data_IF_134870035281
#
_entry.id   IF_134870035281
#
_cell.length_a   1.000
_cell.length_b   1.000
_cell.length_c   1.000
_cell.angle_alpha   90.00
_cell.angle_beta   90.00
_cell.angle_gamma   90.00
#
_symmetry.space_group_name_H-M   'P 1'
#
loop_
_entity.id
_entity.type
_entity.pdbx_description
1 polymer ?
#
# COMPACT_ATOMS: atom_id res chain seq x y z
N UNK A 1 -9.45 -23.09 -10.42
CA UNK A 1 -9.01 -21.54 -9.55
C UNK A 1 -10.45 -20.86 -9.15
N UNK A 2 -10.23 -20.11 -8.30
CA UNK A 2 -11.56 -19.13 -8.04
C UNK A 2 -11.55 -18.39 -8.93
N UNK A 3 -12.12 -17.71 -9.58
CA UNK A 3 -12.20 -16.50 -10.54
C UNK A 3 -11.90 -15.38 -10.57
N UNK A 4 -12.12 -15.16 -9.00
CA UNK A 4 -11.24 -14.00 -8.32
C UNK A 4 -10.43 -13.81 -7.39
N UNK A 5 -9.67 -15.00 -7.41
CA UNK A 5 -8.70 -15.04 -6.96
C UNK A 5 -6.98 -14.36 -7.23
N UNK A 6 -6.09 -13.79 -6.66
CA UNK A 6 -5.00 -13.06 -7.66
C UNK A 6 -3.99 -13.57 -7.07
N UNK A 7 -3.21 -13.82 -7.76
CA UNK A 7 -1.64 -14.76 -7.85
C UNK A 7 -0.82 -13.74 -8.38
N UNK A 8 0.22 -12.86 -7.35
CA UNK A 8 1.25 -12.42 -7.69
C UNK A 8 2.30 -13.19 -7.67
N UNK A 9 2.79 -13.29 -8.83
CA UNK A 9 3.89 -14.40 -9.38
C UNK A 9 5.07 -12.62 -9.83
N UNK A 10 6.69 -13.27 -9.29
CA UNK A 10 7.60 -12.73 -9.21
C UNK A 10 8.46 -14.19 -9.58
N UNK A 11 9.04 -14.03 -10.77
CA UNK A 11 10.06 -14.74 -11.60
C UNK A 11 11.56 -14.32 -11.79
N UNK A 12 11.75 -13.13 -10.62
CA UNK A 12 13.45 -12.85 -10.77
C UNK A 12 14.18 -12.96 -9.63
N UNK A 13 15.47 -13.50 -10.17
CA UNK A 13 16.33 -13.57 -9.31
C UNK A 13 16.23 -14.90 -7.88
N UNK A 14 16.68 -15.96 -8.65
CA UNK A 14 16.75 -17.37 -8.01
C UNK A 14 15.37 -18.00 -7.41
N UNK A 15 14.32 -17.83 -7.96
CA UNK A 15 13.31 -18.85 -7.37
C UNK A 15 11.72 -17.81 -7.53
N UNK A 16 10.63 -18.91 -7.44
CA UNK A 16 9.49 -17.74 -8.08
C UNK A 16 9.20 -17.89 -6.82
N UNK A 17 8.54 -16.32 -6.48
CA UNK A 17 7.81 -16.17 -5.03
C UNK A 17 6.47 -15.73 -5.41
N UNK A 18 5.87 -16.16 -4.76
CA UNK A 18 4.28 -16.05 -4.83
C UNK A 18 3.30 -15.61 -3.89
N UNK A 19 2.48 -14.72 -4.24
CA UNK A 19 1.46 -14.06 -2.91
C UNK A 19 -0.08 -14.33 -3.62
N UNK A 20 -0.54 -14.87 -2.46
CA UNK A 20 -1.58 -15.81 -3.17
C UNK A 20 -3.17 -14.81 -2.27
N UNK A 21 -4.01 -14.02 -3.02
CA UNK A 21 -4.98 -13.22 -2.32
C UNK A 21 -6.39 -13.94 -3.13
N UNK A 22 -7.35 -14.34 -2.42
CA UNK A 22 -8.74 -14.91 -2.03
C UNK A 22 -9.23 -14.11 -3.16
N UNK A 23 -9.43 -12.89 -2.99
CA UNK A 23 -9.84 -11.56 -3.99
C UNK A 23 -9.21 -10.47 -3.99
N UNK A 24 -9.58 -9.62 -5.12
CA UNK A 24 -8.22 -8.67 -5.24
C UNK A 24 -8.28 -7.01 -4.22
N UNK A 25 -9.19 -7.38 -3.12
CA UNK A 25 -9.31 -5.92 -1.82
C UNK A 25 -8.50 -6.85 -1.08
N UNK A 26 -7.39 -5.51 -0.86
CA UNK A 26 -6.43 -5.32 0.14
C UNK A 26 -6.86 -4.34 1.35
N UNK A 27 -6.36 -4.30 2.32
CA UNK A 27 -6.50 -2.86 2.79
C UNK A 27 -4.73 -1.99 3.06
N UNK A 28 -5.39 -0.56 2.81
CA UNK A 28 -3.94 0.24 2.84
C UNK A 28 -3.48 0.84 3.84
N UNK A 29 -2.21 0.72 4.02
CA UNK A 29 -1.26 0.84 5.68
C UNK A 29 -1.78 2.07 5.92
N UNK A 30 -1.96 2.28 7.18
CA UNK A 30 -2.28 3.92 7.62
C UNK A 30 -3.89 4.53 8.14
N UNK A 31 -4.85 3.10 7.16
CA UNK A 31 -6.18 3.56 7.46
C UNK A 31 -6.63 2.30 7.59
N UNK A 32 -6.42 1.18 8.35
CA UNK A 32 -6.59 -0.12 9.01
C UNK A 32 -5.85 -0.49 10.07
N UNK A 33 -5.84 0.27 11.28
CA UNK A 33 -4.90 0.14 11.87
C UNK A 33 -3.89 -1.01 11.91
N UNK A 34 -3.69 -2.28 12.69
CA UNK A 34 -3.57 -3.51 12.26
C UNK A 34 -3.62 -4.35 11.99
N UNK A 35 -5.00 -4.26 11.73
CA UNK A 35 -6.05 -4.90 11.34
C UNK A 35 -7.53 -5.26 12.43
N UNK A 36 -6.49 -5.71 13.91
CA UNK A 36 -7.71 -5.99 14.90
C UNK A 36 -8.70 -5.56 15.26
N UNK A 37 -8.12 -3.99 15.48
CA UNK A 37 -9.09 -2.86 15.27
C UNK A 37 -10.53 -2.98 14.36
N UNK A 38 -10.24 -3.88 13.47
CA UNK A 38 -11.09 -3.76 12.40
C UNK A 38 -12.48 -4.92 12.83
N UNK A 39 -11.72 -6.01 13.36
CA UNK A 39 -12.28 -7.28 13.83
C UNK A 39 -13.68 -7.18 13.85
N UNK A 40 -14.63 -5.59 14.63
CA UNK A 40 -15.73 -5.20 15.38
C UNK A 40 -16.45 -5.43 13.70
N UNK A 41 -15.97 -4.56 12.55
CA UNK A 41 -16.81 -4.35 11.67
C UNK A 41 -16.89 -5.55 10.33
N UNK A 42 -16.08 -6.52 10.03
CA UNK A 42 -16.51 -7.47 9.79
C UNK A 42 -15.22 -8.63 9.58
N UNK A 43 -15.17 -9.74 9.38
CA UNK A 43 -14.01 -11.03 9.43
C UNK A 43 -13.02 -10.74 8.31
N UNK A 44 -12.18 -10.76 9.53
CA UNK A 44 -10.55 -10.59 8.30
C UNK A 44 -9.92 -11.11 7.68
N UNK A 45 -10.82 -12.62 7.77
CA UNK A 45 -10.61 -13.62 6.79
C UNK A 45 -11.09 -13.64 5.76
N UNK A 46 -12.17 -13.02 5.63
CA UNK A 46 -12.97 -12.62 3.86
C UNK A 46 -12.30 -11.47 3.54
N UNK A 47 -11.30 -10.60 3.75
CA UNK A 47 -9.96 -10.00 2.68
C UNK A 47 -9.13 -10.78 1.88
N UNK A 48 -8.50 -9.96 0.63
CA UNK A 48 -7.61 -10.72 0.43
C UNK A 48 -6.39 -10.79 0.76
N UNK A 49 -6.22 -9.69 1.08
CA UNK A 49 -4.99 -9.04 1.98
C UNK A 49 -4.87 -8.14 3.45
N UNK A 50 -4.06 -8.13 4.56
CA UNK A 50 -4.40 -6.87 4.98
C UNK A 50 -2.70 -6.47 4.91
N UNK A 51 -2.61 -5.46 5.14
CA UNK A 51 -1.72 -3.96 4.75
C UNK A 51 -1.66 -3.43 5.88
N UNK A 52 -0.77 -4.00 7.44
CA UNK A 52 -0.75 -3.41 8.67
C UNK A 52 0.08 -1.93 8.63
N UNK A 53 -0.55 -1.03 9.72
CA UNK A 53 0.34 0.09 9.71
C UNK A 53 1.62 -0.05 9.78
N UNK A 54 1.99 1.38 9.09
CA UNK A 54 3.67 1.25 8.84
C UNK A 54 4.39 1.15 10.37
N UNK A 55 5.86 0.09 10.14
CA UNK A 55 6.48 -0.05 11.47
C UNK A 55 7.32 0.30 11.21
N UNK A 56 8.11 0.62 12.11
CA UNK A 56 9.37 0.85 12.67
C UNK A 56 10.01 0.41 13.55
N UNK A 57 11.33 0.38 13.46
CA UNK A 57 12.33 -0.79 14.89
C UNK A 57 11.92 -0.52 15.92
N UNK A 58 11.67 1.13 16.44
CA UNK A 58 11.16 1.34 17.46
C UNK A 58 9.75 2.09 17.58
N UNK A 59 9.20 2.38 18.61
CA UNK A 59 7.74 3.41 18.73
C UNK A 59 8.19 4.68 18.25
N UNK A 60 6.76 5.09 17.56
CA UNK A 60 6.93 6.50 17.33
C UNK A 60 5.52 7.40 17.83
N UNK A 61 5.99 8.08 18.83
CA UNK A 61 4.61 8.97 18.61
C UNK A 61 3.92 9.71 17.68
N UNK A 62 4.16 10.21 16.72
CA UNK A 62 3.96 10.75 15.14
C UNK A 62 4.19 12.56 15.44
N UNK A 63 3.30 12.85 14.86
CA UNK A 63 3.46 14.65 14.89
C UNK A 63 2.13 14.84 15.78
N UNK A 64 2.36 16.18 16.16
CA UNK A 64 1.43 17.10 16.47
C UNK A 64 -0.07 17.29 16.18
N UNK A 65 -0.85 17.63 17.54
CA UNK A 65 -2.40 17.63 16.72
C UNK A 65 -2.61 18.89 16.24
N UNK A 66 -3.47 19.57 15.32
CA UNK A 66 -4.36 19.07 14.58
C UNK A 66 -3.56 18.04 13.43
N UNK A 67 -3.96 16.85 12.78
CA UNK A 67 -2.44 15.98 12.01
C UNK A 67 -3.55 15.51 11.20
N UNK A 68 -4.73 15.61 11.20
CA UNK A 68 -5.95 15.17 10.01
C UNK A 68 -7.00 15.93 9.91
N UNK A 69 -7.49 16.75 8.83
CA UNK A 69 -8.47 17.28 8.06
C UNK A 69 -9.12 17.08 7.04
N UNK A 70 -10.26 16.95 7.13
CA UNK A 70 -11.43 16.49 6.54
C UNK A 70 -11.32 17.46 4.74
N UNK A 71 -11.25 17.04 3.59
CA UNK A 71 -11.70 18.33 2.49
C UNK A 71 -12.98 17.81 1.78
N UNK A 72 -13.52 18.61 0.54
CA UNK A 72 -14.27 18.30 0.07
C UNK A 72 -14.75 16.59 -0.34
N UNK A 73 -13.58 16.38 -1.18
CA UNK A 73 -13.48 15.22 -1.72
C UNK A 73 -12.36 13.82 -0.68
N UNK A 74 -12.08 13.71 0.03
CA UNK A 74 -11.34 13.07 0.51
C UNK A 74 -10.58 13.57 2.35
N UNK A 75 -9.53 13.73 2.33
CA UNK A 75 -8.78 14.09 3.40
C UNK A 75 -7.16 13.78 3.42
N UNK A 76 -6.86 15.08 4.30
CA UNK A 76 -4.81 15.10 4.56
C UNK A 76 -4.81 14.82 5.78
N UNK A 77 -3.80 14.20 5.73
CA UNK A 77 -3.00 13.57 7.02
C UNK A 77 -1.78 14.25 6.91
N UNK A 78 -1.32 14.38 8.32
CA UNK A 78 0.36 14.58 8.71
C UNK A 78 0.55 13.58 9.58
N UNK A 79 -0.16 12.44 10.20
CA UNK A 79 -0.07 11.72 11.36
C UNK A 79 1.72 11.49 12.01
N UNK A 80 2.30 11.58 11.07
CA UNK A 80 4.21 11.19 11.38
C UNK A 80 3.81 9.96 11.47
N UNK A 81 3.77 8.81 11.25
CA UNK A 81 4.16 7.34 11.08
C UNK A 81 3.73 6.87 12.30
N UNK A 82 2.81 7.21 13.34
CA UNK A 82 2.49 7.32 15.21
C UNK A 82 2.44 5.18 14.89
N UNK A 83 3.22 4.73 15.68
CA UNK A 83 3.28 2.96 15.45
C UNK A 83 4.10 3.01 16.85
N UNK A 84 3.79 1.40 17.39
CA UNK A 84 4.18 0.86 18.78
C UNK A 84 5.27 -0.08 18.62
N UNK A 85 6.46 0.30 17.20
CA UNK A 85 7.64 -0.36 17.43
C UNK A 85 6.96 -2.00 16.41
N UNK A 86 8.23 -2.28 16.30
CA UNK A 86 8.20 -4.05 15.40
C UNK A 86 7.84 -4.81 16.44
N UNK A 87 8.43 -4.90 17.46
CA UNK A 87 8.42 -5.80 19.09
C UNK A 87 6.99 -5.89 19.47
N UNK A 88 6.84 -4.44 19.42
CA UNK A 88 5.25 -5.17 20.28
C UNK A 88 4.11 -5.53 19.29
N UNK A 89 4.32 -5.16 18.07
CA UNK A 89 3.35 -5.78 16.24
C UNK A 89 3.61 -7.24 16.89
N UNK A 90 4.82 -7.69 16.84
CA UNK A 90 5.11 -8.99 16.91
C UNK A 90 4.72 -9.85 17.78
N UNK A 91 4.97 -9.17 18.62
CA UNK A 91 4.01 -9.67 20.15
C UNK A 91 2.42 -9.59 20.49
N UNK A 92 2.12 -8.67 19.87
CA UNK A 92 0.66 -8.59 21.04
C UNK A 92 -0.55 -8.02 19.52
N UNK A 93 0.06 -7.91 18.57
CA UNK A 93 -0.75 -7.88 17.29
C UNK A 93 -1.30 -8.95 15.94
N UNK A 94 0.08 -9.17 15.54
CA UNK A 94 0.92 -10.56 14.82
C UNK A 94 -0.37 -11.74 15.10
N UNK A 95 0.16 -12.50 16.06
CA UNK A 95 -0.70 -13.49 16.66
C UNK A 95 -2.52 -13.46 16.98
N UNK A 96 -3.02 -11.88 16.82
CA UNK A 96 -4.39 -11.88 16.69
C UNK A 96 -4.89 -11.71 15.33
N UNK A 97 -3.96 -11.98 14.08
CA UNK A 97 -4.73 -11.32 13.09
C UNK A 97 -5.14 -13.45 12.50
N UNK A 98 -5.79 -13.46 11.38
CA UNK A 98 -6.44 -14.52 11.07
C UNK A 98 -5.05 -15.23 9.68
N UNK A 99 -3.26 -14.93 9.89
CA UNK A 99 -2.20 -14.82 8.74
C UNK A 99 -2.69 -16.57 8.21
N UNK A 100 -3.04 -17.07 8.81
CA UNK A 100 -3.07 -18.96 8.23
C UNK A 100 -4.26 -18.84 6.89
N UNK A 101 -5.25 -17.36 7.49
CA UNK A 101 -6.07 -17.66 6.54
C UNK A 101 -6.31 -16.51 4.85
N UNK A 102 -5.74 -15.61 5.73
CA UNK A 102 -5.39 -13.90 4.81
C UNK A 102 -4.11 -13.44 4.85
N UNK A 103 -3.68 -13.35 3.98
CA UNK A 103 -1.97 -12.62 3.75
C UNK A 103 -1.88 -11.63 4.75
N UNK A 104 -0.77 -11.67 5.61
CA UNK A 104 -0.46 -10.02 6.54
C UNK A 104 0.57 -9.73 5.42
N UNK A 105 0.38 -8.10 5.22
CA UNK A 105 1.54 -7.48 4.44
C UNK A 105 1.91 -6.94 5.65
N UNK A 106 3.46 -6.84 6.16
CA UNK A 106 4.25 -5.72 6.77
C UNK A 106 4.66 -4.75 6.32
N UNK A 107 4.06 -3.09 6.72
CA UNK A 107 4.51 -2.07 5.84
C UNK A 107 5.53 -1.56 6.52
N UNK A 108 6.83 -1.04 6.01
CA UNK A 108 7.93 -0.86 6.61
C UNK A 108 7.85 0.79 6.66
N UNK A 109 8.93 1.38 7.80
CA UNK A 109 9.08 2.91 7.75
C UNK A 109 10.61 2.94 8.45
N UNK A 110 11.70 2.95 7.97
CA UNK A 110 12.88 3.41 8.32
C UNK A 110 13.53 5.07 7.33
N UNK A 111 14.49 4.94 8.17
CA UNK A 111 15.53 6.45 7.67
C UNK A 111 16.71 6.27 7.20
N UNK A 112 16.82 5.09 6.90
CA UNK A 112 18.16 4.97 6.20
C UNK A 112 17.94 3.41 5.20
N UNK A 113 18.78 3.07 4.30
CA UNK A 113 18.62 1.35 3.39
C UNK A 113 19.07 0.43 4.71
N UNK A 114 20.31 0.67 5.46
CA UNK A 114 20.33 -0.42 6.61
C UNK A 114 19.59 -0.44 7.73
N UNK A 115 18.72 0.46 8.17
CA UNK A 115 17.36 0.33 9.31
C UNK A 115 16.39 -0.54 8.50
N UNK A 116 16.05 -0.27 7.07
CA UNK A 116 14.98 -0.34 6.40
C UNK A 116 15.52 -1.88 6.21
N UNK A 117 16.88 -2.80 5.86
CA UNK A 117 17.69 -4.38 6.03
C UNK A 117 17.05 -4.82 7.38
N UNK A 118 17.71 -4.10 8.17
CA UNK A 118 17.32 -4.62 9.83
C UNK A 118 15.79 -4.68 10.36
N UNK A 119 14.62 -3.96 9.77
CA UNK A 119 13.55 -4.20 10.21
C UNK A 119 12.72 -5.70 9.29
N UNK A 120 13.40 -5.20 8.09
CA UNK A 120 12.58 -6.65 6.83
C UNK A 120 13.29 -7.93 7.80
N UNK A 121 14.72 -7.88 7.95
CA UNK A 121 15.32 -9.28 8.17
C UNK A 121 14.33 -9.86 9.64
N UNK A 122 14.11 -9.05 10.73
CA UNK A 122 13.16 -8.98 11.98
C UNK A 122 11.57 -9.93 11.23
N UNK A 123 10.99 -8.78 10.20
CA UNK A 123 9.50 -9.59 10.01
C UNK A 123 9.88 -10.04 9.36
N UNK A 124 10.55 -11.06 8.22
CA UNK A 124 10.89 -11.84 7.50
C UNK A 124 11.28 -13.10 8.17
N UNK A 125 11.54 -13.41 9.46
CA UNK A 125 11.41 -14.40 10.47
C UNK A 125 10.13 -14.84 10.93
N UNK A 126 9.71 -13.96 11.30
CA UNK A 126 7.95 -14.16 11.41
C UNK A 126 7.09 -15.12 10.15
N UNK A 127 6.46 -16.21 11.15
CA UNK A 127 5.61 -17.29 10.18
C UNK A 127 4.54 -16.31 9.70
N UNK A 128 4.14 -15.67 10.61
CA UNK A 128 2.44 -14.52 10.14
C UNK A 128 2.63 -13.82 9.27
N UNK A 129 4.07 -13.36 8.57
CA UNK A 129 4.52 -12.38 7.41
C UNK A 129 4.24 -12.85 5.78
N UNK A 130 3.49 -12.53 5.56
CA UNK A 130 3.07 -13.03 4.52
C UNK A 130 4.01 -12.52 2.72
N UNK A 131 4.46 -11.20 3.01
CA UNK A 131 4.80 -10.10 2.30
C UNK A 131 5.37 -8.84 3.08
N UNK A 132 6.15 -8.00 2.42
CA UNK A 132 6.94 -6.75 2.87
C UNK A 132 6.64 -5.94 1.94
N UNK A 133 5.80 -4.89 2.78
CA UNK A 133 5.40 -3.25 1.71
C UNK A 133 6.92 -1.96 2.06
N UNK A 134 7.52 -1.82 1.48
CA UNK A 134 8.32 -0.90 1.61
C UNK A 134 7.95 0.12 1.07
N UNK A 135 7.64 1.32 1.95
CA UNK A 135 7.40 2.49 2.10
C UNK A 135 8.35 3.50 1.59
N UNK A 136 9.31 3.85 0.12
CA UNK A 136 10.01 5.00 0.07
C UNK A 136 9.73 6.02 -0.29
N UNK A 137 8.45 6.87 0.25
CA UNK A 137 8.02 8.16 0.81
C UNK A 137 8.32 8.57 2.17
N UNK A 138 9.55 7.97 2.62
CA UNK A 138 10.28 8.18 4.00
C UNK A 138 11.44 9.70 3.07
N UNK A 139 11.95 10.49 4.20
CA UNK A 139 13.02 10.58 4.13
C UNK A 139 14.27 10.00 4.11
N UNK A 140 15.72 10.29 3.59
CA UNK A 140 17.03 9.66 3.75
C UNK A 140 17.34 11.04 4.61
N UNK A 141 17.74 10.94 5.83
CA UNK A 141 18.67 11.81 6.83
C UNK A 141 19.60 12.04 6.29
N UNK A 142 20.57 10.79 6.02
CA UNK A 142 21.94 10.72 5.39
C UNK A 142 22.04 11.98 4.11
N UNK A 143 21.11 12.10 3.30
CA UNK A 143 21.02 12.81 2.43
C UNK A 143 20.44 14.00 2.11
N UNK A 144 20.54 14.11 3.59
CA UNK A 144 19.61 15.80 3.55
C UNK A 144 18.10 15.94 3.38
N UNK A 145 17.36 14.66 3.54
CA UNK A 145 15.80 14.74 4.01
C UNK A 145 15.06 14.37 2.50
N UNK A 146 16.21 14.20 1.82
CA UNK A 146 15.57 13.53 -0.19
C UNK A 146 14.62 12.51 0.34
N UNK A 147 13.32 12.52 -0.13
CA UNK A 147 12.76 11.31 -0.26
C UNK A 147 13.47 10.15 -1.07
N UNK A 148 13.10 8.75 -0.30
CA UNK A 148 14.03 7.17 -1.08
C UNK A 148 12.83 7.19 -2.45
N UNK A 149 11.85 7.69 -2.52
CA UNK A 149 10.80 7.66 -3.52
C UNK A 149 11.03 8.68 -4.74
N UNK A 150 11.77 9.70 -4.36
CA UNK A 150 12.15 10.73 -5.40
C UNK A 150 13.28 10.67 -6.30
N UNK A 151 14.47 9.80 -5.97
CA UNK A 151 15.48 9.69 -6.42
C UNK A 151 15.77 7.90 -6.69
N UNK A 152 15.87 7.44 -7.68
CA UNK A 152 15.63 6.29 -8.77
C UNK A 152 17.11 5.51 -8.36
N UNK A 153 17.87 6.08 -7.42
CA UNK A 153 19.65 5.25 -6.64
C UNK A 153 19.14 5.36 -5.19
N UNK A 154 18.64 6.11 -4.76
CA UNK A 154 17.86 5.99 -3.38
C UNK A 154 16.80 5.07 -3.34
N UNK A 155 16.03 4.81 -4.30
CA UNK A 155 14.45 3.56 -4.49
C UNK A 155 15.11 2.56 -4.78
N UNK A 156 16.59 2.36 -5.54
CA UNK A 156 17.44 1.33 -5.52
C UNK A 156 18.29 0.83 -4.37
N UNK A 157 18.88 1.36 -3.45
CA UNK A 157 19.34 0.82 -2.57
C UNK A 157 18.64 0.50 -1.64
N UNK A 158 17.87 1.23 -1.25
CA UNK A 158 16.52 0.46 -0.25
C UNK A 158 15.90 -0.86 -0.80
N UNK A 159 15.30 -0.81 -2.36
CA UNK A 159 14.43 -2.24 -2.22
C UNK A 159 16.27 -3.39 -2.13
N UNK A 160 17.52 -3.06 -2.18
CA UNK A 160 18.29 -4.03 -2.54
C UNK A 160 18.72 -4.42 -0.87
N UNK A 161 18.50 -3.33 -0.11
CA UNK A 161 19.01 -3.94 1.37
C UNK A 161 18.00 -4.18 2.06
N UNK A 162 16.61 -4.47 1.69
CA UNK A 162 15.29 -4.88 2.27
C UNK A 162 15.32 -6.68 1.33
N UNK A 163 15.58 -6.41 0.88
CA UNK A 163 15.66 -7.80 -0.73
C UNK A 163 16.80 -8.73 0.13
N UNK A 164 18.06 -8.32 0.33
CA UNK A 164 19.12 -8.88 0.98
C UNK A 164 18.76 -9.92 2.06
N UNK A 165 17.51 -9.59 2.86
CA UNK A 165 17.11 -9.71 4.11
C UNK A 165 16.17 -10.43 4.42
N UNK A 166 15.46 -10.06 2.94
CA UNK A 166 13.94 -10.75 2.92
C UNK A 166 13.66 -12.27 2.97
N UNK A 167 14.93 -13.05 2.56
CA UNK A 167 15.11 -14.28 2.11
C UNK A 167 13.66 -14.38 1.35
N UNK A 168 12.78 -15.87 1.91
CA UNK A 168 11.75 -16.16 0.66
C UNK A 168 10.42 -15.18 0.40
N UNK A 169 10.41 -14.08 1.41
CA UNK A 169 9.28 -12.93 1.64
C UNK A 169 8.83 -12.18 0.87
N UNK A 170 8.32 -12.43 -0.09
CA UNK A 170 8.04 -11.60 -1.43
C UNK A 170 8.23 -9.85 -0.56
N UNK A 171 8.44 -8.52 -1.30
CA UNK A 171 9.22 -7.50 -1.41
C UNK A 171 8.32 -6.73 -2.21
N UNK A 172 7.19 -6.10 -1.93
CA UNK A 172 6.39 -4.75 -2.61
C UNK A 172 7.08 -3.17 -2.42
N UNK A 173 7.10 -2.46 -3.42
CA UNK A 173 7.73 -1.30 -3.23
C UNK A 173 6.37 -0.31 -3.06
N UNK A 174 6.35 0.00 -2.53
CA UNK A 174 5.62 1.59 -2.53
C UNK A 174 5.40 2.60 -2.87
N UNK A 175 5.32 2.74 -4.12
CA UNK A 175 5.63 4.09 -4.92
C UNK A 175 4.61 6.05 -4.23
N UNK A 176 5.70 6.87 -4.53
CA UNK A 176 5.37 8.16 -4.49
C UNK A 176 4.90 8.80 -5.25
N UNK A 177 3.52 9.26 -5.61
CA UNK A 177 3.38 10.18 -6.77
C UNK A 177 3.85 11.38 -6.98
N UNK A 178 5.17 12.03 -5.86
CA UNK A 178 5.80 13.27 -5.82
C UNK A 178 6.81 13.20 -6.77
N UNK A 179 7.01 12.69 -8.41
CA UNK A 179 7.77 12.69 -9.22
C UNK A 179 7.21 13.27 -10.57
N UNK A 180 8.29 13.58 -11.22
CA UNK A 180 8.13 14.22 -12.91
C UNK A 180 7.22 12.71 -13.50
N UNK A 181 8.32 11.87 -13.66
CA UNK A 181 8.01 10.41 -14.00
C UNK A 181 7.96 9.25 -13.24
N UNK A 182 6.62 8.63 -13.01
CA UNK A 182 6.72 7.17 -11.83
C UNK A 182 7.38 6.68 -12.19
N UNK A 183 7.33 6.13 -13.79
CA UNK A 183 8.03 4.87 -14.72
C UNK A 183 9.72 4.35 -14.10
N UNK A 184 10.34 5.87 -13.95
CA UNK A 184 11.50 6.15 -13.66
C UNK A 184 12.04 5.53 -12.35
N UNK A 185 11.03 5.87 -11.30
CA UNK A 185 11.05 4.72 -9.92
C UNK A 185 10.73 3.73 -10.14
N UNK A 186 9.67 3.22 -10.96
CA UNK A 186 9.22 1.79 -10.87
C UNK A 186 10.28 0.60 -11.21
N UNK A 187 10.64 1.43 -12.73
CA UNK A 187 12.18 0.41 -13.15
C UNK A 187 13.10 0.02 -12.47
N UNK A 188 13.56 1.27 -11.64
CA UNK A 188 14.55 0.84 -10.69
C UNK A 188 14.44 0.19 -9.36
N UNK A 189 13.55 0.13 -8.81
CA UNK A 189 12.54 -0.83 -7.87
C UNK A 189 12.94 -2.28 -8.16
N UNK A 190 12.24 -2.20 -9.42
CA UNK A 190 12.27 -3.55 -10.82
C UNK A 190 13.61 -4.16 -10.66
N UNK A 191 14.49 -3.22 -11.41
CA UNK A 191 15.81 -3.64 -11.67
C UNK A 191 16.58 -4.27 -9.97
N UNK A 192 16.35 -3.43 -9.34
CA UNK A 192 16.88 -3.69 -7.46
C UNK A 192 16.11 -5.26 -7.12
N UNK A 193 15.20 -5.47 -8.24
CA UNK A 193 14.67 -7.10 -7.47
C UNK A 193 12.81 -7.53 -6.59
N UNK A 194 12.40 -6.00 -6.54
CA UNK A 194 11.37 -6.10 -5.98
C UNK A 194 10.67 -6.81 -6.46
N UNK A 195 9.44 -8.18 -5.60
CA UNK A 195 8.73 -8.57 -6.63
C UNK A 195 7.40 -8.32 -6.74
N UNK A 196 6.73 -7.03 -6.35
CA UNK A 196 5.77 -6.31 -7.24
C UNK A 196 5.98 -4.95 -6.71
N UNK A 197 5.02 -4.07 -7.04
CA UNK A 197 4.92 -2.83 -6.57
C UNK A 197 3.69 -2.35 -6.16
N UNK A 198 3.47 -1.74 -5.23
CA UNK A 198 2.23 -0.90 -4.80
C UNK A 198 2.15 0.84 -5.27
N UNK A 199 0.78 0.83 -6.07
CA UNK A 199 1.05 2.70 -6.48
C UNK A 199 -0.46 2.89 -6.52
N UNK A 200 -0.88 4.21 -5.81
CA UNK A 200 0.20 5.46 -5.15
C UNK A 200 0.33 5.62 -3.64
N UNK A 201 1.16 5.98 -3.42
CA UNK A 201 1.36 7.17 -1.71
C UNK A 201 0.04 8.50 -2.03
N UNK A 202 0.13 8.92 -0.98
CA UNK A 202 -0.89 9.74 -0.75
C UNK A 202 0.02 11.50 -2.16
N UNK A 203 -0.94 12.45 -2.35
CA UNK A 203 -0.44 13.71 -2.98
C UNK A 203 -0.39 14.82 -1.41
N UNK A 204 0.78 15.67 -2.22
CA UNK A 204 1.24 16.75 -1.46
C UNK A 204 -0.21 18.07 -1.61
N UNK A 205 -0.90 18.01 0.02
CA UNK A 205 -1.65 18.93 -0.14
C UNK A 205 -1.97 19.72 1.15
N UNK A 206 -2.50 21.24 0.99
CA UNK A 206 -2.51 22.33 2.10
C UNK A 206 -4.15 22.13 2.29
N UNK A 207 -4.37 22.46 3.34
CA UNK A 207 -6.14 23.54 3.49
C UNK A 207 -5.76 24.41 4.80
N UNK A 208 -6.72 25.33 4.88
CA UNK A 208 -6.72 26.66 5.40
C UNK A 208 -7.69 27.89 6.16
N UNK A 209 -8.00 27.55 7.09
CA UNK A 209 -8.96 28.63 7.64
C UNK A 209 -8.91 29.82 7.66
N UNK A 210 -9.84 30.41 7.04
CA UNK A 210 -9.91 31.84 6.54
C UNK A 210 -10.12 32.88 7.83
N UNK A 211 -11.03 32.52 8.83
CA UNK A 211 -11.44 33.28 10.10
C UNK A 211 -10.21 33.29 11.19
N UNK A 212 -9.15 32.20 11.29
CA UNK A 212 -8.34 32.12 11.95
C UNK A 212 -6.65 31.82 11.23
N UNK A 213 -6.93 32.78 9.80
CA UNK A 213 -5.72 32.59 9.17
C UNK A 213 -4.55 31.63 9.44
N UNK A 214 -5.16 29.92 9.74
CA UNK A 214 -4.08 29.23 9.99
C UNK A 214 -4.15 27.91 9.33
N UNK A 215 -3.28 27.41 9.07
CA UNK A 215 -3.46 26.23 8.02
C UNK A 215 -3.99 24.99 9.28
N UNK A 216 -5.02 24.64 8.66
CA UNK A 216 -5.83 23.20 9.31
C UNK A 216 -5.21 22.11 9.92
N UNK A 217 -3.74 21.44 9.69
CA UNK A 217 -2.88 20.49 9.91
C UNK A 217 -1.22 21.33 10.46
N UNK A 218 -1.22 20.93 12.18
CA UNK A 218 0.16 21.45 12.54
C UNK A 218 1.60 21.52 11.78
N UNK A 219 1.29 20.81 10.43
CA UNK A 219 2.42 20.29 9.94
C UNK A 219 2.14 21.71 8.63
N UNK A 220 1.47 22.05 8.64
CA UNK A 220 1.08 22.89 7.59
C UNK A 220 0.68 22.06 6.45
N UNK A 221 1.36 21.14 5.44
CA UNK A 221 0.86 20.44 4.83
C UNK A 221 1.23 18.89 4.86
N UNK A 222 0.12 18.54 4.30
CA UNK A 222 0.01 16.68 4.53
C UNK A 222 -0.26 16.03 3.41
N UNK A 223 -0.40 14.66 3.66
CA UNK A 223 -0.76 13.84 1.95
C UNK A 223 -2.58 14.04 2.09
N UNK A 224 -2.81 14.18 0.89
CA UNK A 224 -4.50 14.19 0.35
C UNK A 224 -4.43 12.92 0.16
N UNK A 225 -5.68 12.04 0.47
CA UNK A 225 -6.10 10.24 0.35
C UNK A 225 -7.74 10.96 -0.20
N UNK A 226 -8.58 9.74 -0.65
CA UNK A 226 -9.74 9.92 -0.60
C UNK A 226 -10.20 9.57 -2.61
N UNK A 227 -11.25 9.93 -2.57
CA UNK A 227 -12.07 10.02 -3.76
C UNK A 227 -11.13 11.40 -4.94
N UNK A 228 -10.61 11.91 -4.01
CA UNK A 228 -9.74 13.57 -5.21
C UNK A 228 -8.67 12.85 -5.60
N UNK A 229 -8.09 11.83 -5.29
CA UNK A 229 -6.93 11.32 -6.10
C UNK A 229 -6.96 10.35 -6.95
N UNK A 230 -8.31 9.85 -7.05
CA UNK A 230 -8.31 8.41 -7.57
C UNK A 230 -8.12 8.64 -9.58
N UNK A 231 -8.15 9.82 -10.12
CA UNK A 231 -7.57 9.31 -11.30
C UNK A 231 -6.52 9.62 -11.93
N UNK A 232 -5.78 10.33 -10.30
CA UNK A 232 -4.21 10.46 -10.88
C UNK A 232 -3.71 9.40 -10.37
N UNK A 233 -4.09 8.70 -9.35
CA UNK A 233 -3.59 6.97 -9.03
C UNK A 233 -3.99 5.86 -10.54
N UNK A 234 -5.19 6.48 -11.02
CA UNK A 234 -5.47 5.42 -11.73
C UNK A 234 -4.47 5.47 -13.13
N UNK A 235 -4.09 6.68 -13.49
CA UNK A 235 -2.77 7.09 -14.47
C UNK A 235 -1.80 6.86 -13.85
N UNK A 236 -1.20 6.63 -13.07
CA UNK A 236 -0.33 6.41 -12.68
C UNK A 236 0.08 4.77 -12.90
N UNK A 237 -0.94 3.87 -12.35
CA UNK A 237 -1.03 2.29 -12.27
C UNK A 237 -0.99 2.49 -13.64
N UNK A 238 -1.49 2.74 -14.29
CA UNK A 238 -1.41 2.63 -15.98
C UNK A 238 -0.11 2.72 -16.55
N UNK A 239 0.50 3.70 -16.37
CA UNK A 239 1.98 3.95 -16.52
C UNK A 239 2.49 3.09 -15.81
N UNK A 240 2.53 2.86 -14.60
CA UNK A 240 3.27 1.79 -13.94
C UNK A 240 3.43 0.32 -14.70
N UNK A 241 2.17 -0.35 -15.07
CA UNK A 241 2.13 -1.40 -15.70
C UNK A 241 2.40 -1.51 -17.20
N UNK A 242 2.48 0.00 -17.68
CA UNK A 242 3.01 -0.61 -19.19
C UNK A 242 4.71 -0.49 -19.19
N UNK A 243 5.16 -0.19 -17.79
CA UNK A 243 6.82 0.34 -17.61
C UNK A 243 7.34 -0.97 -17.45
N UNK A 244 6.71 -1.69 -16.39
CA UNK A 244 7.63 -2.85 -15.52
C UNK A 244 6.30 -4.34 -15.85
N UNK A 245 7.44 -5.40 -15.58
CA UNK A 245 6.99 -6.91 -16.06
C UNK A 245 6.23 -7.54 -14.54
N UNK A 246 6.78 -7.04 -13.67
CA UNK A 246 6.14 -7.02 -11.71
C UNK A 246 4.86 -6.78 -11.53
N UNK A 247 3.81 -7.75 -11.04
CA UNK A 247 2.67 -7.40 -10.41
C UNK A 247 2.50 -5.72 -10.22
N UNK A 248 1.84 -5.06 -9.94
CA UNK A 248 1.45 -4.14 -9.62
C UNK A 248 -0.07 -4.11 -8.62
N UNK A 249 0.01 -3.52 -7.95
CA UNK A 249 -1.04 -3.30 -6.68
C UNK A 249 -1.76 -1.56 -6.76
N UNK A 250 -3.08 -1.42 -7.37
CA UNK A 250 -3.38 -0.32 -7.05
C UNK A 250 -3.80 0.39 -5.70
N UNK A 251 -2.99 1.92 -5.37
CA UNK A 251 -3.87 2.56 -4.67
C UNK A 251 -4.37 3.64 -4.84
N UNK A 252 -5.38 4.02 -4.27
CA UNK A 252 -5.68 5.71 -4.31
C UNK A 252 -7.30 6.15 -4.34
N UNK A 253 -8.01 6.34 -3.72
CA UNK A 253 -9.06 7.18 -3.85
C UNK A 253 -10.47 5.47 -4.27
N UNK A 254 -10.22 4.65 -4.01
CA UNK A 254 -11.78 3.33 -4.36
C UNK A 254 -12.39 3.51 -2.87
N UNK A 255 -13.83 3.38 -3.62
CA UNK A 255 -14.86 3.62 -2.88
C UNK A 255 -15.74 2.43 -3.14
N UNK A 256 -15.84 2.09 -4.47
CA UNK A 256 -16.42 0.99 -4.44
C UNK A 256 -15.85 -0.86 -5.28
N UNK A 257 -16.81 -1.60 -5.34
CA UNK A 257 -16.12 -2.78 -6.33
C UNK A 257 -16.25 -1.99 -7.51
N UNK A 258 -16.70 -1.49 -8.29
CA UNK A 258 -16.84 -0.43 -9.24
C UNK A 258 -14.76 -0.05 -9.75
N UNK A 259 -14.72 0.76 -8.63
CA UNK A 259 -13.69 1.37 -8.73
C UNK A 259 -12.64 0.58 -8.97
N UNK A 260 -12.63 -0.62 -7.82
CA UNK A 260 -11.39 -1.76 -7.90
C UNK A 260 -11.26 -2.16 -9.35
N UNK A 261 -12.42 -2.94 -10.21
CA UNK A 261 -12.20 -2.78 -11.27
C UNK A 261 -11.83 -2.10 -12.50
N UNK A 262 -12.24 -0.71 -12.10
CA UNK A 262 -11.11 0.30 -13.30
C UNK A 262 -9.64 0.00 -12.32
N UNK A 263 -9.55 -0.17 -11.37
CA UNK A 263 -7.88 -0.78 -11.68
C UNK A 263 -7.42 -1.73 -11.94
N UNK A 264 -8.07 -2.98 -12.05
CA UNK A 264 -7.65 -3.77 -12.96
C UNK A 264 -7.80 -4.08 -14.41
N UNK A 265 -8.97 -3.26 -14.53
CA UNK A 265 -8.76 -2.72 -16.47
C UNK A 265 -7.65 -2.30 -16.43
N UNK A 266 -7.03 -1.08 -15.95
CA UNK A 266 -5.51 -0.88 -16.43
C UNK A 266 -4.30 -1.22 -15.62
N UNK A 267 -4.39 -2.45 -15.50
CA UNK A 267 -3.01 -3.70 -15.44
C UNK A 267 -3.01 -4.17 -14.04
N UNK A 268 -3.76 -3.25 -13.02
CA UNK A 268 -3.53 -3.74 -11.38
C UNK A 268 -4.31 -5.15 -11.05
N UNK A 269 -2.95 -5.68 -10.68
CA UNK A 269 -3.46 -7.40 -10.26
C UNK A 269 -4.25 -7.04 -8.44
N UNK A 270 -4.02 -6.21 -7.67
CA UNK A 270 -4.69 -6.71 -7.05
C UNK A 270 -4.92 -4.72 -6.13
N UNK A 271 -6.09 -4.12 -4.92
CA UNK A 271 -6.39 -3.11 -5.07
C UNK A 271 -6.51 -2.89 -3.28
N UNK A 272 -5.42 -2.01 -2.69
CA UNK A 272 -5.72 -1.07 -1.75
C UNK A 272 -6.47 -0.42 -1.43
N UNK A 273 -7.66 -0.62 -0.01
CA UNK A 273 -8.61 0.60 -0.31
C UNK A 273 -7.96 1.18 1.23
N UNK A 274 -8.19 2.59 1.14
CA UNK A 274 -7.65 3.32 2.11
C UNK A 274 -8.68 4.00 2.84
N UNK A 275 -8.35 5.83 2.37
CA UNK A 275 -9.42 6.67 3.14
C UNK A 275 -11.01 6.27 3.16
N UNK A 276 -11.63 5.32 2.68
CA UNK A 276 -12.83 4.54 2.74
C UNK A 276 -13.10 3.96 4.05
N UNK A 277 -11.91 3.45 4.79
CA UNK A 277 -12.02 2.71 5.63
C UNK A 277 -12.69 3.69 7.24
N UNK A 278 -12.20 5.17 6.82
CA UNK A 278 -12.07 6.06 7.84
C UNK A 278 -13.98 6.33 7.69
N UNK A 279 -14.32 6.28 6.60
CA UNK A 279 -16.09 6.84 6.39
C UNK A 279 -16.82 6.08 6.74
N UNK A 280 -16.39 4.51 6.21
CA UNK A 280 -16.82 3.26 6.38
C UNK A 280 -16.15 2.39 6.71
N UNK A 281 -16.07 1.62 8.02
CA UNK A 281 -15.20 0.80 8.59
C UNK A 281 -15.46 -0.65 7.92
N UNK A 282 -16.40 -0.63 7.28
CA UNK A 282 -17.16 -2.26 6.70
C UNK A 282 -16.88 -1.95 5.33
N UNK A 283 -16.19 -1.13 4.70
CA UNK A 283 -16.33 -0.90 3.32
C UNK A 283 -15.30 -1.88 2.57
N UNK A 284 -14.13 -2.12 3.16
CA UNK A 284 -13.06 -3.44 2.68
C UNK A 284 -13.84 -4.80 2.40
N UNK A 285 -14.67 -4.76 3.31
CA UNK A 285 -15.48 -6.57 3.46
C UNK A 285 -16.41 -6.19 2.43
N UNK A 286 -17.44 -4.96 1.86
CA UNK A 286 -18.66 -4.86 1.76
C UNK A 286 -18.02 -4.89 -0.29
N UNK A 287 -16.98 -4.54 -0.34
CA UNK A 287 -16.28 -4.12 -1.57
C UNK A 287 -16.06 -5.61 -2.24
N UNK A 288 -15.56 -6.44 -1.23
CA UNK A 288 -15.09 -7.61 -1.47
C UNK A 288 -16.07 -8.23 -2.07
N UNK A 289 -17.21 -8.65 -0.99
CA UNK A 289 -18.59 -9.28 -1.36
C UNK A 289 -19.11 -8.99 -2.60
N UNK A 290 -18.80 -7.83 -2.93
CA UNK A 290 -19.72 -6.95 -4.08
C UNK A 290 -18.89 -7.40 -5.78
N UNK A 291 -17.74 -7.64 -5.35
CA UNK A 291 -16.75 -7.71 -6.50
C UNK A 291 -17.41 -8.63 -7.65
N UNK A 292 -17.55 -10.31 -7.23
CA UNK A 292 -18.07 -11.17 -7.86
C UNK A 292 -19.86 -11.19 -8.66
N UNK A 293 -20.76 -10.25 -7.72
CA UNK A 293 -21.88 -9.67 -8.17
C UNK A 293 -21.39 -9.16 -9.66
N UNK A 294 -20.44 -7.93 -9.15
CA UNK A 294 -20.70 -6.68 -10.37
C UNK A 294 -19.92 -7.43 -12.06
N UNK A 295 -19.03 -8.46 -11.34
CA UNK A 295 -18.37 -9.06 -12.48
C UNK A 295 -19.88 -9.91 -13.32
N UNK A 296 -20.22 -10.24 -12.37
CA UNK A 296 -21.46 -11.32 -13.35
C UNK A 296 -22.34 -10.07 -13.91
N UNK A 297 -22.82 -9.17 -13.23
CA UNK A 297 -23.60 -7.91 -13.98
C UNK A 297 -22.73 -7.68 -15.38
N UNK A 298 -21.36 -7.62 -15.38
CA UNK A 298 -20.88 -7.04 -16.28
C UNK A 298 -20.13 -7.90 -17.63
N UNK A 299 -20.64 -9.30 -17.35
CA UNK A 299 -20.36 -10.71 -17.98
C UNK A 299 -18.93 -10.31 -18.16
N UNK A 300 -18.20 -10.21 -17.21
CA UNK A 300 -16.76 -11.05 -16.85
C UNK A 300 -16.36 -11.81 -16.34
N UNK A 301 -15.89 -12.96 -16.74
CA UNK A 301 -16.10 -14.36 -16.49
C UNK A 301 -14.54 -14.49 -15.67
N UNK A 302 -13.56 -13.66 -15.63
CA UNK A 302 -12.63 -13.76 -14.43
C UNK A 302 -11.96 -12.04 -14.70
N UNK A 303 -11.05 -12.17 -13.23
CA UNK A 303 -9.92 -10.77 -13.05
C UNK A 303 -8.89 -10.77 -13.99
N UNK A 304 -8.21 -11.91 -14.30
CA UNK A 304 -7.54 -11.94 -15.47
C UNK A 304 -7.61 -11.53 -16.65
N UNK A 305 -8.64 -12.43 -17.32
CA UNK A 305 -9.55 -11.16 -18.56
C UNK A 305 -9.59 -9.69 -18.80
N UNK A 306 -10.21 -9.69 -17.00
CA UNK A 306 -10.32 -7.78 -17.41
C UNK A 306 -8.86 -7.36 -17.35
N UNK A 307 -8.17 -7.59 -16.45
CA UNK A 307 -6.60 -6.96 -15.95
C UNK A 307 -6.05 -6.92 -17.47
N UNK A 308 -5.85 -5.15 -17.64
CA UNK A 308 -4.78 -4.38 -18.79
C UNK A 308 -5.62 -4.81 -20.13
N UNK A 309 -7.10 -4.89 -19.81
CA UNK A 309 -7.65 -4.87 -21.13
C UNK A 309 -8.50 -4.34 -21.72
N UNK A 310 -8.15 -2.56 -21.36
CA UNK A 310 -8.25 -1.02 -21.17
C UNK A 310 -8.18 -1.22 -23.03
N UNK A 311 -9.35 -0.43 -24.23
CA UNK A 311 -9.33 -0.57 -24.80
C UNK A 311 -8.76 1.46 -25.27
N UNK A 312 -7.82 1.48 -26.06
CA UNK A 312 -7.17 2.72 -26.32
C UNK A 312 -7.63 3.02 -27.89
#
# INVERSE_FOLDING_TARGET
MDRYAVRLISQKHGGTKTLNFKNPVLTASGTFGYGVEFSYYGDLSQLGGIVVKGLSLKRRDGNPLPRVAETPCGMLNAVGLQNDGVESFIKSKLPRLPWRETPVIANLYATSPEEFGELAGILAAEEGISGLEVNISCPNVKSGGVLFGQDPKLAEEVTEAVKKQAGNVPVIVKLSPKVTDITVIARAVEEAGADAISCINTITGMAVDVKTRKPLLANIMGGLSGPAIKPVALRCVWQVCNAVKIPVIGIGGVTSAQDVLEFILVGAHAVQIGTMNFVRPDAAFRIAEEIPHLCQQLGINSLEELRGSLKI
#
